data_IF_093136278779
#
_entry.id   IF_093136278779
#
_cell.length_a   1.000
_cell.length_b   1.000
_cell.length_c   1.000
_cell.angle_alpha   90.00
_cell.angle_beta   90.00
_cell.angle_gamma   90.00
#
_symmetry.space_group_name_H-M   'P 1'
#
loop_
_entity.id
_entity.type
_entity.pdbx_description
1 polymer ?
#
# COMPACT_ATOMS: atom_id res chain seq x y z
N UNK A 1 11.64 -0.67 -17.92
CA UNK A 1 11.45 -1.32 -16.94
C UNK A 1 9.80 -1.06 -16.75
N UNK A 2 9.21 -1.04 -17.74
CA UNK A 2 8.15 0.43 -17.61
C UNK A 2 7.03 0.57 -17.05
N UNK A 3 6.27 -0.79 -17.51
CA UNK A 3 4.92 -1.33 -17.01
C UNK A 3 4.45 -1.79 -16.31
N UNK A 4 3.30 -2.04 -15.58
CA UNK A 4 2.96 -2.06 -14.26
C UNK A 4 3.52 -4.20 -14.33
N UNK A 5 3.52 -5.04 -15.14
CA UNK A 5 3.02 -5.87 -15.18
C UNK A 5 4.41 -6.13 -14.52
N UNK A 6 5.66 -5.97 -15.35
CA UNK A 6 6.88 -6.11 -15.03
C UNK A 6 7.30 -5.92 -13.38
N UNK A 7 6.43 -4.67 -13.11
CA UNK A 7 7.35 -4.08 -11.82
C UNK A 7 6.63 -4.47 -10.67
N UNK A 8 5.34 -5.43 -10.80
CA UNK A 8 4.56 -6.17 -10.06
C UNK A 8 5.24 -7.85 -9.96
N UNK A 9 5.95 -7.84 -11.44
CA UNK A 9 6.38 -9.49 -11.35
C UNK A 9 7.85 -9.40 -10.76
N UNK A 10 8.56 -8.67 -10.78
CA UNK A 10 10.11 -8.35 -10.60
C UNK A 10 10.51 -7.45 -9.41
N UNK A 11 9.63 -6.55 -8.71
CA UNK A 11 9.75 -5.71 -7.21
C UNK A 11 8.64 -6.14 -6.73
N UNK A 12 7.49 -6.18 -6.65
CA UNK A 12 6.34 -6.14 -5.93
C UNK A 12 6.11 -7.65 -5.58
N UNK A 13 6.08 -9.02 -6.05
CA UNK A 13 5.54 -9.92 -5.61
C UNK A 13 7.37 -10.29 -5.24
N UNK A 14 8.84 -10.44 -5.60
CA UNK A 14 9.46 -10.73 -4.83
C UNK A 14 9.83 -10.15 -3.07
N UNK A 15 9.45 -9.13 -3.85
CA UNK A 15 9.60 -7.90 -1.79
C UNK A 15 8.57 -8.58 -1.22
N UNK A 16 6.90 -8.95 -1.43
CA UNK A 16 5.98 -9.73 -0.99
C UNK A 16 6.27 -10.96 -0.30
N UNK A 17 7.24 -11.87 -1.35
CA UNK A 17 7.33 -12.97 -0.59
C UNK A 17 8.38 -12.95 0.26
N UNK A 18 9.58 -12.02 0.47
CA UNK A 18 10.44 -11.69 1.63
C UNK A 18 9.70 -11.45 2.43
N UNK A 19 8.64 -10.27 2.72
CA UNK A 19 7.84 -10.44 3.90
C UNK A 19 7.33 -11.61 3.94
N UNK A 20 6.55 -12.22 3.73
CA UNK A 20 6.00 -13.07 3.81
C UNK A 20 7.19 -14.48 4.57
N UNK A 21 8.30 -14.52 4.10
CA UNK A 21 9.24 -15.21 5.02
C UNK A 21 9.62 -15.14 6.15
N UNK A 22 9.48 -13.18 6.32
CA UNK A 22 10.44 -12.98 7.19
C UNK A 22 8.99 -11.50 8.11
N UNK A 23 8.05 -11.90 8.50
CA UNK A 23 7.28 -10.97 8.63
C UNK A 23 7.43 -10.33 10.40
N UNK A 24 8.63 -9.67 9.50
CA UNK A 24 8.64 -7.69 10.57
C UNK A 24 8.67 -6.86 10.28
N UNK A 25 8.63 -5.50 10.75
CA UNK A 25 8.25 -4.43 10.51
C UNK A 25 9.21 -3.54 9.18
N UNK A 26 10.22 -4.08 9.38
CA UNK A 26 10.74 -4.19 8.22
C UNK A 26 10.94 -4.49 6.33
N UNK A 27 10.61 -5.64 6.54
CA UNK A 27 9.66 -6.38 5.63
C UNK A 27 8.75 -5.92 4.97
N UNK A 28 7.52 -5.62 6.11
CA UNK A 28 6.38 -5.02 5.98
C UNK A 28 6.54 -3.71 5.22
N UNK A 29 7.27 -2.73 5.79
CA UNK A 29 7.23 -1.74 5.32
C UNK A 29 8.19 -1.52 3.81
N UNK A 30 8.79 -2.61 3.12
CA UNK A 30 9.17 -2.30 2.10
C UNK A 30 8.85 -2.95 1.10
N UNK A 31 7.43 -3.96 1.53
CA UNK A 31 6.74 -4.61 0.75
C UNK A 31 5.53 -3.22 0.71
N UNK A 32 5.03 -2.68 1.42
CA UNK A 32 4.43 -1.62 1.69
C UNK A 32 4.68 -0.56 0.30
N UNK A 33 5.85 -0.22 0.09
CA UNK A 33 6.32 0.77 -0.23
C UNK A 33 6.67 0.19 -1.61
N UNK A 34 6.77 -0.66 -2.03
CA UNK A 34 6.96 -1.67 -3.76
C UNK A 34 5.54 -1.66 -3.82
N UNK A 35 4.57 -2.19 -3.11
CA UNK A 35 2.81 -1.94 -4.04
C UNK A 35 2.64 -0.50 -3.99
N UNK A 36 2.53 0.46 -3.33
CA UNK A 36 2.30 1.66 -3.20
C UNK A 36 2.90 2.41 -4.40
N UNK A 37 3.94 2.22 -4.52
CA UNK A 37 5.01 2.95 -5.82
C UNK A 37 4.97 2.32 -7.23
N UNK A 38 3.82 0.74 -7.23
CA UNK A 38 3.71 0.16 -8.32
C UNK A 38 2.46 0.97 -9.43
N UNK A 39 1.84 1.97 -8.35
CA UNK A 39 1.11 3.22 -9.34
C UNK A 39 1.62 4.47 -10.06
N UNK A 40 3.12 4.59 -9.70
CA UNK A 40 3.77 5.40 -10.70
C UNK A 40 4.51 4.65 -11.88
N UNK A 41 4.02 3.17 -12.31
CA UNK A 41 4.02 2.80 -13.34
C UNK A 41 3.03 2.75 -14.53
N UNK A 42 1.99 3.49 -14.04
CA UNK A 42 0.60 3.96 -14.81
C UNK A 42 0.55 5.21 -15.12
N UNK A 43 0.19 5.75 -16.44
CA UNK A 43 -0.20 6.87 -16.37
C UNK A 43 -1.03 7.54 -15.92
N UNK A 44 -1.01 9.13 -15.59
CA UNK A 44 -2.38 9.89 -14.82
C UNK A 44 -2.21 9.29 -13.08
N UNK A 45 -1.03 8.23 -12.58
CA UNK A 45 -0.70 7.83 -11.55
C UNK A 45 -1.39 8.66 -10.43
N UNK A 46 -1.25 10.31 -9.94
CA UNK A 46 -1.70 11.39 -9.54
C UNK A 46 -3.13 11.06 -9.34
N UNK A 47 -4.24 11.16 -10.45
CA UNK A 47 -5.45 10.88 -10.35
C UNK A 47 -5.73 9.55 -9.48
N UNK A 48 -5.20 8.97 -9.90
CA UNK A 48 -5.35 6.95 -9.51
C UNK A 48 -5.09 7.00 -8.44
N UNK A 49 -4.16 7.69 -7.70
CA UNK A 49 -3.98 7.36 -5.90
C UNK A 49 -4.88 7.99 -5.44
N UNK A 50 -6.04 8.81 -5.58
CA UNK A 50 -6.24 8.90 -5.20
C UNK A 50 -8.04 8.25 -5.30
N UNK A 51 -8.20 8.07 -6.42
CA UNK A 51 -9.34 7.04 -6.59
C UNK A 51 -9.12 5.31 -6.31
N UNK A 52 -8.03 5.09 -5.93
CA UNK A 52 -7.45 3.14 -5.48
C UNK A 52 -7.79 3.46 -3.89
N UNK A 53 -7.50 4.97 -3.49
CA UNK A 53 -7.66 4.57 -2.05
C UNK A 53 -9.18 4.65 -1.52
N UNK A 54 -9.61 5.52 -2.24
CA UNK A 54 -11.21 5.26 -2.40
C UNK A 54 -12.15 4.25 -2.35
N UNK A 55 -11.73 3.43 -3.68
CA UNK A 55 -11.91 1.87 -4.03
C UNK A 55 -11.48 0.77 -3.37
N UNK A 56 -10.15 0.88 -2.43
CA UNK A 56 -9.29 0.09 -1.91
C UNK A 56 -9.14 0.48 -0.90
N UNK A 57 -9.53 -0.82 0.16
CA UNK A 57 -9.15 -0.16 1.46
C UNK A 57 -7.54 -0.72 2.12
N UNK A 58 -7.47 -1.48 1.45
CA UNK A 58 -6.38 -2.61 1.55
C UNK A 58 -4.91 -2.01 0.75
N UNK A 59 -4.82 -0.64 0.21
CA UNK A 59 -4.16 0.32 -0.68
C UNK A 59 -4.29 1.13 0.13
N UNK A 60 -5.00 1.64 0.48
CA UNK A 60 -5.08 3.33 1.76
C UNK A 60 -4.62 2.51 2.75
N UNK A 61 -4.72 1.38 3.44
CA UNK A 61 -3.89 0.96 3.99
C UNK A 61 -2.23 0.69 4.12
N UNK A 62 -1.99 0.13 3.06
CA UNK A 62 -0.50 0.44 2.35
C UNK A 62 -0.06 1.65 1.89
N UNK A 63 -0.63 2.39 1.74
CA UNK A 63 -0.18 3.47 1.61
C UNK A 63 -0.13 4.48 2.42
N UNK A 64 -0.99 4.40 4.33
CA UNK A 64 -0.67 5.29 5.56
C UNK A 64 0.38 4.09 5.39
N UNK A 65 0.50 2.66 6.22
CA UNK A 65 2.08 2.36 6.35
C UNK A 65 2.91 2.68 5.23
N UNK A 66 3.27 2.47 4.28
CA UNK A 66 4.15 3.50 3.35
C UNK A 66 4.82 4.58 3.64
N UNK A 67 3.86 5.70 4.49
CA UNK A 67 3.99 6.91 4.66
C UNK A 67 4.76 7.50 6.04
N UNK A 68 3.82 6.46 7.15
CA UNK A 68 4.18 6.26 8.32
C UNK A 68 6.10 6.29 8.65
N UNK A 69 6.74 5.35 8.38
CA UNK A 69 8.16 5.42 8.27
C UNK A 69 8.65 6.47 7.59
N UNK A 70 8.21 7.03 6.86
CA UNK A 70 9.07 8.70 5.83
C UNK A 70 9.30 9.69 6.09
N UNK A 71 8.63 10.16 7.65
CA UNK A 71 8.04 10.92 7.66
C UNK A 71 7.38 12.10 7.49
N UNK A 72 6.65 11.59 6.84
CA UNK A 72 5.81 12.31 5.37
C UNK A 72 4.72 11.59 5.38
N UNK A 73 3.64 12.62 6.85
CA UNK A 73 2.14 11.96 7.04
C UNK A 73 1.45 11.94 5.35
N UNK A 74 0.48 10.88 5.23
CA UNK A 74 0.05 10.32 4.51
C UNK A 74 -1.45 12.20 4.22
N UNK A 75 -1.81 11.31 2.74
CA UNK A 75 -2.73 12.87 2.71
C UNK A 75 -3.52 12.72 3.19
N UNK A 76 -4.01 11.33 4.09
CA UNK A 76 -5.21 11.24 4.60
C UNK A 76 -5.04 11.08 5.94
N UNK A 77 -4.06 11.09 6.20
CA UNK A 77 -3.09 11.42 7.83
C UNK A 77 -3.09 12.68 8.12
N UNK A 78 -3.15 13.86 7.43
CA UNK A 78 -3.49 14.97 7.08
C UNK A 78 -5.08 15.59 7.09
N UNK A 79 -5.71 15.16 6.90
CA UNK A 79 -7.04 15.42 7.26
C UNK A 79 -7.64 15.10 8.30
N UNK A 80 -7.53 16.44 9.23
CA UNK A 80 -8.51 16.65 10.55
C UNK A 80 -9.63 15.64 10.08
N UNK A 81 -9.65 14.66 10.75
CA UNK A 81 -11.16 13.60 10.65
C UNK A 81 -12.31 15.19 11.66
N UNK A 82 -13.06 15.23 10.87
CA UNK A 82 -13.95 15.72 11.63
C UNK A 82 -15.48 14.95 12.05
N UNK A 83 -15.02 13.70 11.63
CA UNK A 83 -15.64 12.65 11.38
C UNK A 83 -15.69 11.50 12.95
N UNK A 84 -16.58 11.15 14.03
CA UNK A 84 -16.77 10.47 14.78
C UNK A 84 -15.64 8.84 14.67
N UNK A 85 -14.84 8.52 15.46
CA UNK A 85 -14.24 7.14 15.16
C UNK A 85 -13.00 7.35 16.14
N UNK A 86 -11.91 6.08 15.67
CA UNK A 86 -10.63 6.22 16.11
C UNK A 86 -10.23 6.55 14.55
N UNK A 87 -9.45 7.23 14.30
CA UNK A 87 -8.06 7.36 13.24
C UNK A 87 -7.59 5.92 12.49
N UNK A 88 -7.75 5.89 10.97
CA UNK A 88 -7.36 4.77 10.79
C UNK A 88 -6.15 4.47 10.98
N UNK A 89 -5.71 6.03 11.05
CA UNK A 89 -3.86 5.80 11.46
C UNK A 89 -3.45 5.20 12.54
N UNK A 90 -4.01 5.31 13.84
CA UNK A 90 -3.77 4.80 14.97
C UNK A 90 -3.93 2.94 14.52
N UNK A 91 -4.84 2.66 14.12
CA UNK A 91 -5.02 1.22 13.67
C UNK A 91 -3.94 0.60 12.72
N UNK A 92 -3.56 1.31 12.06
CA UNK A 92 -2.52 1.13 11.56
C UNK A 92 -1.15 0.81 12.09
N UNK A 93 -0.83 1.91 13.05
CA UNK A 93 0.24 2.31 13.79
C UNK A 93 0.34 0.54 14.88
N UNK A 94 -0.91 0.23 15.46
CA UNK A 94 -1.55 -0.95 16.16
C UNK A 94 -1.26 -2.39 15.39
N UNK A 95 -1.22 -1.88 14.10
CA UNK A 95 -1.53 -3.71 13.28
C UNK A 95 -0.87 -4.57 13.34
N UNK A 96 -0.89 -5.89 13.99
CA UNK A 96 0.23 -7.14 13.67
C UNK A 96 0.59 -7.19 12.52
N UNK A 97 1.45 -7.47 12.25
CA UNK A 97 2.05 -8.11 10.48
C UNK A 97 1.51 -9.34 10.28
N UNK A 98 0.61 -10.23 11.00
CA UNK A 98 -0.34 -10.85 10.25
C UNK A 98 -1.39 -10.01 10.01
N UNK A 99 -1.98 -9.14 9.80
CA UNK A 99 -3.03 -8.57 9.29
C UNK A 99 -2.63 -7.49 7.84
N UNK A 100 -1.35 -6.76 8.53
CA UNK A 100 -0.74 -6.38 7.43
C UNK A 100 -0.37 -7.10 6.44
N UNK A 101 0.15 -8.57 6.30
CA UNK A 101 0.22 -9.62 5.09
C UNK A 101 -0.57 -9.59 4.17
N UNK A 102 -2.06 -9.47 4.63
CA UNK A 102 -3.41 -9.72 4.12
C UNK A 102 -3.70 -8.30 3.12
N UNK A 103 -3.59 -7.05 3.80
CA UNK A 103 -3.20 -5.87 3.77
C UNK A 103 -2.34 -5.65 2.19
N UNK A 104 -1.29 -5.99 2.28
CA UNK A 104 -0.57 -6.42 1.47
C UNK A 104 -1.02 -7.21 0.30
N UNK A 105 -1.13 -8.24 0.79
CA UNK A 105 -2.02 -9.51 -0.16
C UNK A 105 -2.66 -9.19 -0.93
N UNK A 106 -4.26 -8.03 -0.91
CA UNK A 106 -4.79 -7.64 -1.24
C UNK A 106 -5.03 -6.97 -2.40
N UNK A 107 -4.26 -5.80 -1.25
CA UNK A 107 -3.68 -5.10 -2.69
C UNK A 107 -3.07 -5.18 -3.65
N UNK A 108 -1.93 -6.13 -3.58
CA UNK A 108 -1.55 -6.40 -4.70
C UNK A 108 -2.22 -7.33 -6.11
N UNK A 109 -3.60 -8.06 -5.56
CA UNK A 109 -4.59 -8.41 -6.41
C UNK A 109 -5.49 -7.23 -6.77
N UNK A 110 -5.74 -6.35 -6.14
CA UNK A 110 -6.41 -5.26 -6.77
C UNK A 110 -5.66 -4.68 -8.03
N UNK A 111 -4.51 -4.33 -7.92
CA UNK A 111 -3.02 -3.92 -8.32
C UNK A 111 -3.03 -4.56 -9.85
N UNK A 112 -2.84 -5.97 -9.56
CA UNK A 112 -3.12 -6.50 -10.70
C UNK A 112 -4.43 -6.86 -11.72
N UNK A 113 -5.80 -6.47 -11.19
CA UNK A 113 -6.61 -6.47 -11.58
C UNK A 113 -7.01 -4.95 -12.45
N UNK A 114 -6.23 -4.10 -12.14
CA UNK A 114 -5.69 -3.02 -12.42
C UNK A 114 -5.12 -2.73 -13.92
N UNK A 115 -3.99 -3.40 -13.44
CA UNK A 115 -3.43 -4.06 -15.05
C UNK A 115 -3.74 -4.80 -15.94
N UNK A 116 -4.47 -5.54 -15.93
CA UNK A 116 -5.21 -6.33 -17.00
C UNK A 116 -6.82 -5.56 -17.68
N UNK A 117 -7.01 -4.23 -17.36
CA UNK A 117 -8.09 -3.39 -17.60
C UNK A 117 -7.32 -2.40 -18.71
#
# INVERSE_FOLDING_TARGET
MDDLTGYLDLIVEPTFLDFQRNPDPRHAFLACVAVFHSIDRLPNHKNLRKQWRDECIEFLVVDMFAHHLKHVKSSDERRVSTKPGLPLSFLVETMEMHNMYFAVRDAIKFIRQQADK
#
